data_IF_455824660143
#
_entry.id   IF_455824660143
#
_cell.length_a   1.000
_cell.length_b   1.000
_cell.length_c   1.000
_cell.angle_alpha   90.00
_cell.angle_beta   90.00
_cell.angle_gamma   90.00
#
_symmetry.space_group_name_H-M   'P 1'
#
loop_
_entity.id
_entity.type
_entity.pdbx_description
1 polymer ?
#
# COMPACT_ATOMS: atom_id res chain seq x y z
N UNK A 1 -2.73 21.19 24.93
CA UNK A 1 -1.42 20.63 24.11
C UNK A 1 -2.28 18.89 24.87
N UNK A 2 -2.47 18.27 23.79
CA UNK A 2 -2.22 16.44 24.15
C UNK A 2 -0.93 16.26 24.57
N UNK A 3 -1.18 15.78 26.23
CA UNK A 3 0.35 15.01 26.04
C UNK A 3 0.11 13.64 25.67
N UNK A 4 1.75 12.96 25.42
CA UNK A 4 1.71 11.94 24.71
C UNK A 4 1.39 10.41 25.59
N UNK A 5 0.96 10.44 26.60
CA UNK A 5 0.32 9.44 27.64
C UNK A 5 -1.40 9.41 27.50
N UNK A 6 -1.86 10.04 26.39
CA UNK A 6 -3.43 10.56 26.12
C UNK A 6 -3.00 10.30 25.29
N UNK A 7 -2.51 10.38 24.02
CA UNK A 7 -2.30 10.10 22.79
C UNK A 7 -1.85 8.80 23.09
N UNK A 8 -1.16 8.14 23.30
CA UNK A 8 -0.75 6.47 24.09
C UNK A 8 -2.62 5.99 23.84
N UNK A 9 -3.29 6.37 24.93
CA UNK A 9 -4.29 6.02 25.77
C UNK A 9 -5.41 5.79 24.46
N UNK A 10 -4.98 7.32 23.29
CA UNK A 10 -6.21 6.84 22.18
C UNK A 10 -6.00 6.06 21.09
N UNK A 11 -4.77 5.42 21.02
CA UNK A 11 -4.48 4.37 20.34
C UNK A 11 -4.58 3.35 20.89
N UNK A 12 -4.62 3.07 22.39
CA UNK A 12 -4.85 2.19 22.45
C UNK A 12 -6.49 1.76 22.88
N UNK A 13 -7.33 2.50 23.12
CA UNK A 13 -8.70 2.41 22.57
C UNK A 13 -9.44 2.61 21.71
N UNK A 14 -8.30 3.00 20.91
CA UNK A 14 -9.15 2.57 18.65
C UNK A 14 -8.49 0.98 18.77
N UNK A 15 -7.36 0.48 18.76
CA UNK A 15 -7.10 -0.83 18.94
C UNK A 15 -7.82 -2.07 20.03
N UNK A 16 -8.42 -1.54 20.73
CA UNK A 16 -9.28 -1.86 21.63
C UNK A 16 -10.50 -2.30 21.18
N UNK A 17 -11.51 -1.10 20.93
CA UNK A 17 -12.78 -0.90 20.54
C UNK A 17 -13.01 -1.11 19.09
N UNK A 18 -12.27 -0.84 18.12
CA UNK A 18 -12.29 -0.69 16.81
C UNK A 18 -12.32 -1.85 15.99
N UNK A 19 -13.72 -2.68 15.57
CA UNK A 19 -13.56 -3.91 14.66
C UNK A 19 -12.70 -4.25 13.84
N UNK A 20 -11.82 -2.81 13.06
CA UNK A 20 -11.31 -3.29 12.19
C UNK A 20 -9.43 -3.92 12.63
N UNK A 21 -9.39 -3.89 14.04
CA UNK A 21 -8.13 -4.21 14.59
C UNK A 21 -8.43 -5.67 15.15
N UNK A 22 -9.73 -6.84 15.30
CA UNK A 22 -9.92 -7.51 15.90
C UNK A 22 -9.67 -8.57 15.02
N UNK A 23 -9.06 -9.49 16.47
CA UNK A 23 -7.61 -10.89 16.01
C UNK A 23 -6.56 -10.28 15.74
N UNK A 24 -5.94 -8.62 15.27
CA UNK A 24 -4.50 -7.99 15.03
C UNK A 24 -3.56 -8.07 16.07
N UNK A 25 -2.88 -8.95 16.25
CA UNK A 25 -1.65 -9.26 17.46
C UNK A 25 -0.48 -7.76 16.89
N UNK A 26 0.17 -6.89 18.06
CA UNK A 26 1.36 -6.19 18.52
C UNK A 26 2.14 -6.34 18.77
N UNK A 27 3.48 -6.83 18.17
CA UNK A 27 4.61 -7.11 18.95
C UNK A 27 5.06 -6.00 20.36
N UNK A 28 4.42 -4.58 20.23
CA UNK A 28 4.97 -3.83 20.32
C UNK A 28 3.52 -2.64 21.31
N UNK A 29 4.16 -1.55 22.06
CA UNK A 29 2.99 -1.13 22.77
C UNK A 29 2.10 0.33 22.27
N UNK A 30 0.92 0.90 22.71
CA UNK A 30 0.71 2.05 21.86
C UNK A 30 1.90 3.34 22.20
N UNK A 31 2.79 3.30 23.65
CA UNK A 31 3.52 4.24 23.83
C UNK A 31 4.90 4.28 23.22
N UNK A 32 5.22 2.69 22.51
CA UNK A 32 6.40 2.78 21.28
C UNK A 32 5.94 3.68 20.11
N UNK A 33 4.55 3.52 19.43
CA UNK A 33 3.84 4.01 18.29
C UNK A 33 4.29 5.54 18.74
N UNK A 34 3.91 6.31 19.77
CA UNK A 34 3.72 7.69 20.12
C UNK A 34 5.54 8.13 20.48
N UNK A 35 6.23 7.19 20.76
CA UNK A 35 7.85 7.52 21.03
C UNK A 35 8.26 7.81 19.46
N UNK A 36 7.84 6.82 18.58
CA UNK A 36 8.54 7.44 17.36
C UNK A 36 7.62 8.10 16.10
N UNK A 37 6.82 8.60 16.78
CA UNK A 37 5.37 9.17 15.99
C UNK A 37 6.40 10.40 15.10
N UNK A 38 7.27 11.68 16.49
CA UNK A 38 7.54 12.66 16.13
C UNK A 38 6.62 13.78 16.89
N UNK A 39 6.48 14.98 16.64
CA UNK A 39 5.67 15.90 17.40
C UNK A 39 4.77 16.49 16.62
N UNK A 40 4.93 16.29 15.13
CA UNK A 40 4.23 16.88 14.14
C UNK A 40 3.74 15.31 12.70
N UNK A 41 2.28 15.40 13.18
CA UNK A 41 2.05 14.45 12.23
C UNK A 41 1.70 14.98 10.86
N UNK A 42 2.24 14.88 9.89
CA UNK A 42 1.56 14.75 8.39
C UNK A 42 0.32 13.93 7.42
N UNK A 43 -0.15 14.21 7.57
CA UNK A 43 -1.79 13.57 7.19
C UNK A 43 -1.20 12.66 5.53
N UNK A 44 -2.04 11.67 5.82
CA UNK A 44 -1.65 11.10 4.50
C UNK A 44 -3.24 10.44 3.72
N UNK A 45 -3.84 11.54 2.84
CA UNK A 45 -5.35 11.38 3.04
C UNK A 45 -5.12 10.07 2.14
N UNK A 46 -4.94 10.32 1.22
CA UNK A 46 -5.01 8.87 0.05
C UNK A 46 -4.87 7.76 0.67
N UNK A 47 -4.03 7.40 1.60
CA UNK A 47 -3.35 6.16 2.41
C UNK A 47 -4.66 5.91 3.27
N UNK A 48 -5.30 7.06 3.73
CA UNK A 48 -6.27 6.49 4.66
C UNK A 48 -7.30 6.15 4.26
N UNK A 49 -8.23 7.07 3.42
CA UNK A 49 -9.50 6.60 2.48
C UNK A 49 -9.46 5.57 1.81
N UNK A 50 -8.47 5.21 0.85
CA UNK A 50 -7.91 3.91 0.30
C UNK A 50 -7.78 2.86 0.99
N UNK A 51 -7.89 2.66 2.43
CA UNK A 51 -7.24 1.65 3.63
C UNK A 51 -8.98 1.62 3.89
N UNK A 52 -9.61 2.24 4.52
CA UNK A 52 -10.62 1.98 4.61
C UNK A 52 -11.70 1.47 3.72
N UNK A 53 -11.75 2.35 2.47
CA UNK A 53 -12.33 1.60 1.43
C UNK A 53 -12.17 0.82 1.20
N UNK A 54 -11.09 -0.36 0.76
CA UNK A 54 -10.58 -1.56 0.93
C UNK A 54 -10.81 -2.01 1.64
N UNK A 55 -11.19 -1.83 3.23
CA UNK A 55 -11.54 -2.76 4.11
C UNK A 55 -12.74 -2.68 4.30
N UNK A 56 -13.96 -2.40 3.39
CA UNK A 56 -15.00 -2.13 3.29
C UNK A 56 -15.38 -2.84 1.96
N UNK A 57 -14.57 -2.96 1.13
CA UNK A 57 -14.71 -3.93 -0.13
C UNK A 57 -14.69 -5.49 0.63
N UNK A 58 -13.30 -5.58 0.82
CA UNK A 58 -12.98 -7.07 1.16
C UNK A 58 -14.03 -7.58 2.55
N UNK A 59 -14.55 -6.86 2.90
CA UNK A 59 -15.69 -7.00 4.39
C UNK A 59 -17.05 -7.38 3.72
N UNK A 60 -17.38 -6.65 2.62
CA UNK A 60 -18.76 -6.63 2.36
C UNK A 60 -19.21 -6.91 0.96
N UNK A 61 -17.80 -7.06 -0.26
CA UNK A 61 -18.18 -7.46 -1.03
C UNK A 61 -17.81 -9.15 -1.64
N UNK A 62 -18.34 -10.38 -2.32
CA UNK A 62 -17.97 -11.37 -2.30
C UNK A 62 -16.47 -12.04 -2.37
N UNK A 63 -15.85 -11.07 -3.19
CA UNK A 63 -14.59 -10.61 -3.77
C UNK A 63 -14.58 -9.41 -4.26
N UNK A 64 -13.14 -8.95 -4.43
CA UNK A 64 -12.65 -8.31 -5.32
C UNK A 64 -11.48 -8.85 -6.02
N UNK A 65 -11.50 -8.94 -7.42
CA UNK A 65 -10.57 -8.72 -8.10
C UNK A 65 -9.96 -7.89 -9.11
N UNK A 66 -8.46 -8.14 -8.82
CA UNK A 66 -8.03 -6.64 -9.66
C UNK A 66 -6.93 -6.74 -11.25
N UNK A 67 -6.48 -6.14 -11.60
CA UNK A 67 -5.34 -6.37 -12.54
C UNK A 67 -4.45 -5.54 -12.25
N UNK A 68 -2.74 -6.40 -12.77
CA UNK A 68 -1.97 -5.37 -12.63
C UNK A 68 -1.37 -4.63 -13.54
N UNK A 69 -1.60 -3.11 -12.66
CA UNK A 69 -1.31 -1.85 -13.53
C UNK A 69 0.36 -1.32 -13.27
N UNK A 70 0.72 -1.23 -14.37
CA UNK A 70 2.51 -0.34 -14.57
C UNK A 70 2.39 0.87 -14.56
N UNK A 71 1.18 1.89 -14.86
CA UNK A 71 1.19 2.75 -15.40
C UNK A 71 -0.23 3.62 -14.82
N UNK A 72 0.09 5.13 -14.76
CA UNK A 72 -1.73 5.63 -14.13
C UNK A 72 -2.18 5.93 -15.20
N UNK A 73 -1.83 5.69 -17.02
CA UNK A 73 -3.31 5.63 -17.36
C UNK A 73 -4.05 4.04 -17.79
N UNK A 74 -3.29 3.33 -17.49
CA UNK A 74 -3.63 1.93 -17.01
C UNK A 74 -4.58 1.31 -16.04
N UNK A 75 -4.23 2.07 -14.93
CA UNK A 75 -5.21 2.14 -13.58
C UNK A 75 -6.29 3.09 -13.41
N UNK A 76 -6.23 4.22 -14.83
CA UNK A 76 -7.65 4.85 -14.68
C UNK A 76 -8.43 3.85 -15.82
N UNK A 77 -7.85 3.49 -16.76
CA UNK A 77 -9.18 3.08 -17.90
C UNK A 77 -9.55 1.81 -16.81
N UNK A 78 -9.20 1.06 -15.79
CA UNK A 78 -9.40 -0.27 -15.27
C UNK A 78 -10.42 0.24 -14.72
N UNK A 79 -10.24 1.21 -14.01
CA UNK A 79 -11.36 2.05 -12.47
C UNK A 79 -12.98 2.51 -13.44
N UNK A 80 -12.12 2.93 -15.13
CA UNK A 80 -13.39 2.77 -15.90
C UNK A 80 -14.38 1.89 -16.84
N UNK A 81 -13.86 1.25 -16.65
CA UNK A 81 -14.17 -0.44 -17.03
C UNK A 81 -14.70 -0.71 -15.71
N UNK A 82 -14.98 0.15 -14.60
CA UNK A 82 -15.66 -1.15 -13.45
C UNK A 82 -14.89 -1.60 -12.43
N UNK A 83 -13.27 -2.10 -12.48
CA UNK A 83 -12.32 -2.25 -11.44
C UNK A 83 -12.75 -1.52 -10.11
N UNK A 84 -12.81 -2.39 -9.31
CA UNK A 84 -12.97 -1.55 -7.74
C UNK A 84 -11.77 -1.50 -6.90
N UNK A 85 -10.21 -2.18 -7.42
CA UNK A 85 -9.33 -1.96 -6.34
C UNK A 85 -7.67 -2.56 -7.67
N UNK A 86 -6.68 -1.53 -7.41
CA UNK A 86 -5.53 -1.81 -8.53
C UNK A 86 -4.68 -2.38 -7.77
N UNK A 87 -4.54 -3.68 -8.37
CA UNK A 87 -3.25 -4.22 -7.79
C UNK A 87 -1.72 -3.55 -8.61
N UNK A 88 -0.64 -3.88 -7.91
CA UNK A 88 0.59 -2.54 -8.43
C UNK A 88 1.45 -3.60 -8.42
N UNK A 89 2.14 -4.65 -9.05
CA UNK A 89 3.05 -5.83 -9.39
C UNK A 89 3.92 -5.28 -8.97
N UNK A 90 5.27 -5.61 -7.89
CA UNK A 90 6.91 -5.80 -8.45
C UNK A 90 7.52 -6.24 -9.33
N UNK A 91 7.07 -7.27 -9.51
CA UNK A 91 7.30 -8.19 -11.13
C UNK A 91 7.44 -7.41 -12.35
N UNK A 92 6.29 -6.32 -12.37
CA UNK A 92 5.58 -5.17 -13.63
C UNK A 92 6.79 -3.72 -13.76
N UNK A 93 6.81 -3.36 -12.25
CA UNK A 93 7.85 -2.42 -12.02
C UNK A 93 9.28 -2.75 -12.73
N UNK A 94 9.77 -3.89 -11.77
CA UNK A 94 11.14 -4.66 -12.60
C UNK A 94 11.07 -4.81 -13.82
N UNK A 95 10.57 -5.26 -14.62
CA UNK A 95 10.45 -4.98 -16.04
C UNK A 95 10.49 -4.27 -16.80
N UNK A 96 9.48 -3.31 -16.45
CA UNK A 96 9.37 -1.95 -17.34
C UNK A 96 8.79 -0.74 -16.55
N UNK A 97 9.04 -0.86 -15.39
CA UNK A 97 8.66 1.11 -14.85
C UNK A 97 9.24 1.01 -13.70
N UNK A 98 10.99 0.64 -13.72
CA UNK A 98 11.12 1.09 -12.18
C UNK A 98 12.12 2.43 -12.05
N UNK A 99 13.07 2.83 -11.44
CA UNK A 99 13.45 4.45 -11.21
C UNK A 99 15.06 4.12 -11.93
N UNK A 100 15.45 3.12 -12.02
CA UNK A 100 16.92 2.37 -12.31
C UNK A 100 16.53 2.60 -14.17
N UNK A 101 15.43 2.28 -14.52
CA UNK A 101 15.38 2.67 -16.04
C UNK A 101 15.38 1.62 -17.20
N UNK A 102 15.55 0.60 -16.53
CA UNK A 102 16.31 -1.00 -16.89
C UNK A 102 15.08 -2.14 -16.86
N UNK A 103 15.41 -3.05 -17.61
CA UNK A 103 14.16 -4.16 -17.65
C UNK A 103 14.97 -4.96 -16.44
N UNK A 104 14.27 -5.49 -15.84
CA UNK A 104 14.86 -6.42 -15.19
C UNK A 104 13.91 -7.73 -14.85
N UNK A 105 14.70 -8.68 -14.38
CA UNK A 105 13.26 -10.21 -13.78
C UNK A 105 12.94 -9.41 -12.34
N UNK A 106 12.44 -10.74 -12.09
CA UNK A 106 11.55 -10.54 -10.77
C UNK A 106 12.23 -11.01 -9.31
N UNK A 107 13.53 -10.13 -9.56
CA UNK A 107 14.72 -10.49 -8.00
C UNK A 107 14.88 -9.27 -7.13
N UNK A 108 14.37 -8.70 -6.99
CA UNK A 108 14.53 -7.35 -6.12
C UNK A 108 15.67 -6.68 -6.52
N UNK A 109 15.97 -6.33 -7.82
CA UNK A 109 17.06 -6.24 -8.64
C UNK A 109 16.73 -4.00 -8.77
N UNK A 110 15.67 -4.17 -8.76
CA UNK A 110 15.12 -2.53 -9.14
C UNK A 110 15.09 -1.68 -7.69
N UNK A 111 15.83 -0.16 -7.80
CA UNK A 111 15.67 0.42 -6.25
C UNK A 111 14.30 0.31 -5.65
N UNK A 112 14.51 0.46 -4.28
CA UNK A 112 13.24 0.72 -3.50
C UNK A 112 12.32 1.52 -3.80
N UNK A 113 12.70 2.44 -4.11
CA UNK A 113 11.70 3.83 -4.14
C UNK A 113 10.62 3.59 -5.25
N UNK A 114 11.71 2.80 -6.56
CA UNK A 114 10.24 1.92 -7.74
C UNK A 114 8.92 1.99 -7.91
N UNK A 115 8.22 1.03 -6.91
CA UNK A 115 7.40 0.91 -6.19
C UNK A 115 6.12 2.22 -6.04
N UNK A 116 7.01 2.74 -4.86
CA UNK A 116 6.51 4.00 -4.39
C UNK A 116 5.95 4.64 -5.38
N UNK A 117 6.94 5.19 -6.38
CA UNK A 117 6.72 6.03 -7.16
C UNK A 117 5.92 5.63 -8.52
N UNK A 118 5.38 4.27 -8.47
CA UNK A 118 4.59 3.91 -8.99
C UNK A 118 2.83 4.09 -8.53
N UNK A 119 2.81 4.04 -7.10
CA UNK A 119 1.64 4.43 -6.61
C UNK A 119 1.61 5.74 -6.90
N UNK A 120 2.27 7.01 -6.70
CA UNK A 120 2.10 7.86 -6.81
C UNK A 120 1.82 8.44 -8.13
N UNK A 121 2.38 7.79 -8.98
CA UNK A 121 2.22 8.05 -10.48
C UNK A 121 0.67 7.68 -10.79
N UNK A 122 0.37 6.97 -10.06
CA UNK A 122 -1.07 6.45 -10.34
C UNK A 122 -2.37 7.38 -9.55
N UNK A 123 -1.99 7.73 -8.39
CA UNK A 123 -2.80 8.45 -7.41
C UNK A 123 -2.87 9.78 -8.02
N UNK A 124 -1.53 10.43 -8.52
CA UNK A 124 -1.49 11.52 -9.70
C UNK A 124 -2.36 11.43 -10.91
N UNK A 125 -2.80 9.87 -11.59
CA UNK A 125 -3.62 10.13 -12.59
C UNK A 125 -5.14 9.68 -11.86
N UNK A 126 -5.66 9.14 -10.88
CA UNK A 126 -6.71 9.37 -10.38
C UNK A 126 -7.01 10.96 -9.94
N UNK A 127 -6.44 11.92 -9.30
CA UNK A 127 -6.16 12.68 -8.93
C UNK A 127 -6.78 14.04 -10.50
N UNK A 128 -6.20 13.72 -11.01
CA UNK A 128 -6.56 14.76 -12.63
C UNK A 128 -7.80 13.99 -13.03
N UNK A 129 -8.21 12.61 -12.99
CA UNK A 129 -9.37 12.41 -13.76
C UNK A 129 -10.51 12.88 -12.77
N UNK A 130 -10.46 13.20 -11.02
CA UNK A 130 -11.58 13.18 -10.76
C UNK A 130 -11.58 14.67 -11.16
N UNK A 131 -10.40 15.85 -10.86
CA UNK A 131 -10.31 17.27 -11.10
C UNK A 131 -11.34 17.54 -12.84
N UNK A 132 -11.01 16.49 -13.55
CA UNK A 132 -11.72 16.66 -15.09
C UNK A 132 -12.97 16.15 -14.88
N UNK A 133 -13.86 15.07 -13.63
CA UNK A 133 -15.43 14.67 -13.87
C UNK A 133 -15.66 16.07 -12.43
N UNK A 134 -15.11 16.50 -11.54
CA UNK A 134 -15.35 17.54 -10.60
C UNK A 134 -15.81 18.73 -11.62
N UNK A 135 -14.49 19.01 -12.42
CA UNK A 135 -14.66 20.24 -13.43
C UNK A 135 -16.06 20.74 -14.62
N UNK A 136 -16.60 19.12 -14.47
CA UNK A 136 -18.21 19.20 -15.25
C UNK A 136 -19.23 19.62 -14.79
N UNK A 137 -18.90 19.40 -13.22
CA UNK A 137 -19.96 19.55 -12.30
C UNK A 137 -20.99 17.99 -12.42
N UNK A 138 -20.18 17.03 -12.61
CA UNK A 138 -20.57 15.80 -12.40
C UNK A 138 -20.56 15.17 -11.13
N UNK A 139 -21.43 15.17 -10.54
CA UNK A 139 -21.48 14.82 -8.81
C UNK A 139 -21.63 13.56 -8.38
N UNK A 140 -21.20 12.81 -6.89
CA UNK A 140 -21.51 11.44 -6.32
C UNK A 140 -23.22 11.14 -6.63
N UNK A 141 -23.92 10.13 -7.64
CA UNK A 141 -24.86 10.29 -7.93
C UNK A 141 -25.31 10.38 -9.02
N UNK A 142 -25.01 11.40 -9.87
CA UNK A 142 -25.00 11.10 -11.22
C UNK A 142 -25.38 10.28 -12.28
N UNK A 143 -25.73 10.69 -13.52
CA UNK A 143 -24.86 9.17 -14.48
C UNK A 143 -23.41 9.74 -15.36
N UNK A 144 -22.95 8.68 -15.53
CA UNK A 144 -21.63 9.11 -15.36
C UNK A 144 -20.21 9.39 -14.51
N UNK A 145 -21.11 9.40 -13.43
CA UNK A 145 -20.00 9.76 -12.11
C UNK A 145 -19.13 8.21 -12.13
N UNK A 146 -17.32 8.62 -11.99
CA UNK A 146 -16.61 7.54 -11.19
C UNK A 146 -16.13 7.81 -10.34
N UNK A 147 -15.94 7.05 -9.48
CA UNK A 147 -15.30 7.41 -7.94
C UNK A 147 -13.44 6.70 -8.61
N UNK A 148 -13.08 7.55 -8.97
CA UNK A 148 -11.14 7.25 -9.54
C UNK A 148 -10.48 6.72 -8.56
N UNK A 149 -10.61 7.19 -7.56
CA UNK A 149 -9.73 6.97 -6.39
C UNK A 149 -9.78 5.30 -5.56
N UNK A 150 -9.56 4.48 -6.72
CA UNK A 150 -9.70 3.05 -5.86
C UNK A 150 -8.59 2.67 -5.36
N UNK A 151 -8.68 1.87 -4.26
CA UNK A 151 -7.32 1.52 -3.12
C UNK A 151 -6.69 0.79 -4.30
N UNK A 152 -5.02 1.21 -4.21
CA UNK A 152 -3.93 0.17 -4.78
C UNK A 152 -3.22 -0.33 -3.77
N UNK A 153 -3.09 -1.71 -3.97
CA UNK A 153 -2.49 -2.42 -3.40
C UNK A 153 -1.15 -3.17 -3.81
N UNK A 154 -0.34 -2.75 -3.26
CA UNK A 154 1.31 -2.97 -3.91
C UNK A 154 2.32 -3.90 -3.28
N UNK A 155 2.86 -3.99 -4.22
CA UNK A 155 3.99 -5.38 -4.20
C UNK A 155 5.56 -4.35 -3.21
N UNK A 156 5.16 -5.02 -1.42
CA UNK A 156 7.01 -4.58 -1.03
C UNK A 156 7.62 -5.55 -1.23
N UNK A 157 7.57 -6.24 -2.06
CA UNK A 157 8.76 -7.81 -2.10
C UNK A 157 8.49 -8.07 -1.07
N UNK A 158 10.04 -8.93 -0.35
CA UNK A 158 10.39 -9.19 0.93
C UNK A 158 11.09 -8.18 1.68
N UNK A 159 10.72 -6.69 1.67
CA UNK A 159 11.25 -5.62 2.18
C UNK A 159 12.63 -5.27 1.81
N UNK A 160 13.24 -5.51 0.91
CA UNK A 160 14.68 -5.21 0.16
C UNK A 160 15.66 -4.87 1.68
N UNK A 161 15.66 -5.80 2.32
CA UNK A 161 16.49 -6.13 3.23
C UNK A 161 16.48 -6.38 4.74
N UNK A 162 16.50 -6.06 5.78
CA UNK A 162 15.91 -6.24 6.98
C UNK A 162 14.57 -5.66 7.58
N UNK A 163 14.22 -5.54 8.90
CA UNK A 163 13.25 -5.05 9.33
C UNK A 163 13.23 -3.28 9.27
N UNK A 164 14.62 -2.53 8.84
CA UNK A 164 14.25 -0.99 9.14
C UNK A 164 14.40 -0.88 7.43
N UNK A 165 14.44 -1.56 6.54
CA UNK A 165 14.58 -1.74 5.15
C UNK A 165 12.67 -1.66 5.03
N UNK A 166 12.10 -2.54 5.04
CA UNK A 166 10.30 -2.50 5.52
C UNK A 166 10.24 -1.67 5.93
N UNK A 167 10.35 -1.05 7.21
CA UNK A 167 9.96 0.23 7.95
C UNK A 167 9.90 1.29 6.88
N UNK A 168 10.55 1.60 6.40
CA UNK A 168 10.76 2.89 5.64
C UNK A 168 9.93 2.74 4.15
N UNK A 169 10.15 1.31 3.63
CA UNK A 169 9.08 0.96 2.38
C UNK A 169 7.57 1.25 2.53
N UNK A 170 7.37 0.41 4.31
CA UNK A 170 5.45 0.53 4.59
C UNK A 170 5.00 2.03 4.66
N UNK A 171 6.55 3.04 5.22
CA UNK A 171 6.11 4.20 5.21
C UNK A 171 6.23 5.05 3.83
N UNK A 172 7.16 4.82 2.67
CA UNK A 172 7.27 5.35 1.83
C UNK A 172 5.72 4.76 0.75
N UNK A 173 5.57 3.48 0.83
CA UNK A 173 4.15 2.76 0.21
C UNK A 173 2.52 4.30 0.73
N UNK A 174 2.94 4.39 2.02
CA UNK A 174 1.86 4.93 2.95
C UNK A 174 2.01 6.32 2.16
N UNK A 175 2.93 7.26 2.77
CA UNK A 175 3.23 8.66 1.99
C UNK A 175 2.75 8.71 0.54
N UNK A 176 2.73 7.84 0.11
CA UNK A 176 2.60 7.86 -1.86
C UNK A 176 1.20 7.51 -1.94
N UNK A 177 0.42 7.06 -0.78
CA UNK A 177 -1.00 6.78 -0.90
C UNK A 177 -1.54 5.28 -1.48
N UNK A 178 -0.87 4.25 -1.14
CA UNK A 178 -0.92 3.05 -0.93
C UNK A 178 -2.28 2.76 0.01
N UNK A 179 -3.15 1.99 -0.41
CA UNK A 179 -4.55 1.29 0.46
C UNK A 179 -4.08 0.03 0.97
N UNK A 180 -3.11 -0.43 0.54
CA UNK A 180 -2.83 -1.86 1.55
C UNK A 180 -1.67 -2.42 0.66
N UNK A 181 -0.54 -3.38 1.49
CA UNK A 181 0.95 -3.80 0.99
C UNK A 181 0.89 -5.16 1.46
N UNK A 182 1.75 -5.55 0.73
CA UNK A 182 2.22 -7.07 0.99
C UNK A 182 3.60 -7.71 0.95
N UNK A 183 3.91 -8.01 1.93
CA UNK A 183 5.18 -8.76 2.01
C UNK A 183 5.01 -10.37 1.77
N UNK A 184 6.43 -11.05 1.39
CA UNK A 184 6.81 -12.31 1.20
C UNK A 184 8.12 -12.62 1.87
N UNK A 185 8.02 -13.95 2.63
CA UNK A 185 8.92 -14.88 3.19
C UNK A 185 9.98 -15.58 2.36
N UNK A 186 10.61 -15.38 1.13
CA UNK A 186 11.82 -15.07 0.59
C UNK A 186 13.04 -14.24 1.24
N UNK A 187 13.89 -14.93 1.34
CA UNK A 187 15.07 -14.01 1.10
C UNK A 187 15.74 -13.36 0.21
N UNK A 188 14.94 -11.74 0.84
CA UNK A 188 14.97 -10.58 0.18
C UNK A 188 16.62 -10.14 -1.31
N UNK A 189 17.62 -10.94 -0.49
CA UNK A 189 18.97 -11.24 -2.03
C UNK A 189 18.96 -12.07 -2.83
N UNK A 190 18.14 -13.24 -3.08
CA UNK A 190 17.56 -14.11 -3.73
C UNK A 190 16.24 -14.90 -3.96
N UNK A 191 15.62 -13.15 -3.43
CA UNK A 191 14.29 -13.47 -4.00
C UNK A 191 13.79 -13.58 -5.24
N UNK A 192 12.49 -14.21 -5.58
CA UNK A 192 12.28 -14.99 -7.20
C UNK A 192 10.72 -14.77 -7.64
N UNK A 193 10.71 -14.38 -8.13
CA UNK A 193 9.07 -14.66 -8.74
C UNK A 193 8.67 -16.18 -8.20
N UNK A 194 7.51 -16.17 -7.72
CA UNK A 194 6.42 -17.20 -7.48
C UNK A 194 6.90 -18.58 -7.69
N UNK A 195 6.48 -18.41 -9.44
CA UNK A 195 6.89 -18.80 -10.87
C UNK A 195 7.83 -20.08 -10.88
N UNK A 196 8.85 -19.28 -10.08
CA UNK A 196 10.41 -19.55 -10.83
C UNK A 196 10.52 -20.99 -9.59
N UNK A 197 11.82 -21.74 -10.23
CA UNK A 197 12.80 -22.58 -9.12
C UNK A 197 13.32 -21.65 -8.67
N UNK A 198 13.98 -22.46 -7.10
CA UNK A 198 14.98 -21.83 -6.36
C UNK A 198 15.00 -20.96 -5.73
N UNK A 199 13.15 -21.10 -5.34
CA UNK A 199 13.00 -19.79 -3.92
C UNK A 199 13.92 -20.15 -2.21
N UNK A 200 13.91 -19.29 -1.92
CA UNK A 200 14.64 -19.50 -0.56
C UNK A 200 13.79 -18.79 0.59
N UNK A 201 13.19 -19.92 1.63
CA UNK A 201 12.61 -19.07 2.86
C UNK A 201 13.75 -18.41 3.48
N UNK A 202 12.69 -17.72 4.31
CA UNK A 202 13.16 -16.82 5.49
C UNK A 202 12.88 -18.37 7.01
N UNK A 203 13.47 -17.98 7.97
CA UNK A 203 12.59 -18.45 9.41
C UNK A 203 11.09 -17.80 9.46
N UNK A 204 10.21 -18.96 9.71
CA UNK A 204 8.96 -17.96 9.85
C UNK A 204 8.73 -16.73 11.13
N UNK A 205 10.14 -16.68 11.92
CA UNK A 205 10.31 -15.47 12.73
C UNK A 205 10.70 -14.69 12.09
N UNK A 206 11.70 -14.66 11.15
CA UNK A 206 12.25 -13.31 10.27
C UNK A 206 10.97 -12.63 9.80
N UNK A 207 9.75 -13.89 8.62
CA UNK A 207 9.03 -12.80 7.72
C UNK A 207 7.91 -12.43 9.22
N UNK A 208 7.68 -12.95 10.28
CA UNK A 208 6.69 -11.95 11.33
C UNK A 208 7.34 -10.50 11.33
N UNK A 209 8.70 -10.91 11.71
CA UNK A 209 9.26 -9.59 12.07
C UNK A 209 9.20 -8.56 10.71
N UNK A 210 9.36 -8.85 9.77
CA UNK A 210 8.85 -7.75 8.68
C UNK A 210 7.52 -7.72 8.54
N UNK A 211 6.38 -8.63 9.49
CA UNK A 211 5.12 -7.43 9.28
C UNK A 211 4.85 -7.32 10.69
N UNK A 212 5.86 -7.51 11.60
CA UNK A 212 5.68 -6.29 12.78
C UNK A 212 6.36 -4.80 12.48
N UNK A 213 6.97 -4.47 11.68
CA UNK A 213 8.11 -3.14 10.80
C UNK A 213 7.35 -2.50 10.37
#
# INVERSE_FOLDING_TARGET
MVTRKAEAATIQKDWDTNPRWQGVKRGYTAEDVVRLRGSVRPEYTLARQGAEKLWNLVNNEAYVNCLGALTGGQAMQQVKAGVKAIYLSGWQVAADNNTYAAMYPDQSLYPVDSVPKVVERINNTFERADQIQWSKGINPGDPGYIDYFAPIVADAEAGFGGVLNAYELSKALIKNGAAGVHFEDQLSSVKKCGHLGGKVLLPTQESVQKLIA
#
